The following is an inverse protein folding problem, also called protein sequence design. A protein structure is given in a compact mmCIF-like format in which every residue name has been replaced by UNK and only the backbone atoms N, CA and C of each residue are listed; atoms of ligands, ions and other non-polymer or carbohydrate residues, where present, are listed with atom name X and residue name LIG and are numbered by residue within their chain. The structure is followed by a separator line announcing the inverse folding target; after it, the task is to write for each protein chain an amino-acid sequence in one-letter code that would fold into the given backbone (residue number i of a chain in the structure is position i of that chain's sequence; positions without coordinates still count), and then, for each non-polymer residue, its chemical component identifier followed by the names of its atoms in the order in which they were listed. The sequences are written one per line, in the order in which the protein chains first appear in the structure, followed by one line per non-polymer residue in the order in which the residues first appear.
data_IF_597903234516
#
_entry.id   IF_597903234516
#
_cell.length_a   1.000
_cell.length_b   1.000
_cell.length_c   1.000
_cell.angle_alpha   90.00
_cell.angle_beta   90.00
_cell.angle_gamma   90.00
#
_symmetry.space_group_name_H-M   'P 1'
#
loop_
_entity.id
_entity.type
_entity.pdbx_description
1 polymer ?
#
# COMPACT_ATOMS: atom_id res chain seq x y z
N UNK A 1 7.30 -8.33 -7.54
CA UNK A 1 6.27 -7.37 -6.66
C UNK A 1 7.86 -6.88 -5.37
N UNK A 2 7.67 -6.06 -5.14
CA UNK A 2 9.22 -5.63 -4.10
C UNK A 2 8.88 -6.63 -2.60
N UNK A 3 7.53 -7.51 -1.97
CA UNK A 3 7.85 -8.04 -0.93
C UNK A 3 8.55 -9.47 -1.03
N UNK A 4 8.44 -10.17 -2.45
CA UNK A 4 9.09 -11.05 -2.76
C UNK A 4 10.72 -10.67 -2.80
N UNK A 5 11.11 -9.42 -3.10
CA UNK A 5 12.37 -9.29 -3.15
C UNK A 5 13.23 -8.77 -2.00
N UNK A 6 11.95 -8.38 -1.29
CA UNK A 6 12.38 -7.96 0.39
C UNK A 6 12.38 -9.40 1.19
N UNK A 7 11.86 -10.59 1.10
CA UNK A 7 11.66 -11.68 1.43
C UNK A 7 12.92 -12.21 1.23
N UNK A 8 13.47 -12.36 -0.06
CA UNK A 8 14.12 -12.98 -0.43
C UNK A 8 15.94 -12.37 -0.27
N UNK A 9 15.63 -10.97 0.30
CA UNK A 9 17.17 -10.72 0.80
C UNK A 9 17.14 -11.48 2.26
N UNK A 10 16.11 -11.09 3.11
CA UNK A 10 15.83 -11.80 4.16
C UNK A 10 16.34 -13.55 4.40
N UNK A 11 16.02 -13.97 3.73
CA UNK A 11 16.34 -15.34 3.71
C UNK A 11 17.77 -15.70 3.25
N UNK A 12 18.57 -14.60 2.21
CA UNK A 12 19.99 -14.61 2.45
C UNK A 12 20.54 -13.88 3.70
N UNK A 13 20.22 -13.33 4.69
CA UNK A 13 20.27 -12.70 5.85
C UNK A 13 21.08 -11.38 5.94
N UNK A 14 20.07 -10.89 5.12
CA UNK A 14 20.35 -9.45 4.51
C UNK A 14 19.48 -8.57 5.04
N UNK A 15 19.73 -7.71 6.05
CA UNK A 15 18.34 -7.23 6.83
C UNK A 15 18.42 -5.71 6.33
N UNK A 16 17.41 -4.94 5.92
CA UNK A 16 17.34 -3.37 5.27
C UNK A 16 17.71 -2.31 6.30
N UNK A 17 18.71 -1.33 6.85
CA UNK A 17 19.00 -0.16 7.73
C UNK A 17 18.15 0.70 7.14
N UNK A 18 17.50 1.22 6.44
CA UNK A 18 16.43 1.95 5.88
C UNK A 18 15.63 2.07 4.88
N UNK A 19 14.49 2.80 5.26
CA UNK A 19 13.71 3.19 3.87
C UNK A 19 13.68 4.73 3.81
N UNK A 20 13.82 5.21 2.52
CA UNK A 20 13.25 6.40 1.96
C UNK A 20 12.24 6.54 1.38
N UNK A 21 11.26 7.32 1.97
CA UNK A 21 9.80 7.02 1.71
C UNK A 21 10.19 8.89 0.23
N UNK A 22 9.49 9.49 -0.78
CA UNK A 22 9.78 10.20 -1.71
C UNK A 22 8.29 11.00 -1.62
N UNK A 23 8.35 12.20 -1.03
CA UNK A 23 7.14 12.90 -1.22
C UNK A 23 7.51 14.33 -2.15
N UNK A 24 6.37 15.03 -3.11
CA UNK A 24 6.94 15.89 -4.10
C UNK A 24 5.96 17.22 -3.31
N UNK A 25 6.48 18.00 -2.30
CA UNK A 25 6.17 19.00 -2.37
C UNK A 25 4.97 20.26 -3.25
N UNK A 26 5.75 20.04 -4.50
CA UNK A 26 5.10 20.70 -5.28
C UNK A 26 3.27 20.50 -5.38
N UNK A 27 3.03 19.60 -4.59
CA UNK A 27 1.54 18.64 -5.28
C UNK A 27 0.89 19.58 -4.23
N UNK A 28 -0.16 20.03 -4.51
CA UNK A 28 -1.50 20.99 -4.44
C UNK A 28 -1.91 20.35 -3.43
N UNK A 29 -2.04 18.95 -3.45
CA UNK A 29 -2.75 18.07 -2.43
C UNK A 29 -2.30 16.79 -2.91
N UNK A 30 -2.29 16.47 -1.63
CA UNK A 30 -2.34 14.91 -1.27
C UNK A 30 -3.36 14.03 -1.70
N UNK A 31 -3.17 13.52 -2.85
CA UNK A 31 -4.20 12.77 -3.42
C UNK A 31 -4.30 11.51 -2.21
N UNK A 32 -5.54 10.55 -2.77
CA UNK A 32 -5.65 9.28 -1.75
C UNK A 32 -4.89 8.30 -2.15
N UNK A 33 -4.78 7.94 -3.35
CA UNK A 33 -3.64 7.32 -3.90
C UNK A 33 -2.40 7.71 -2.70
N UNK A 34 -2.18 8.81 -3.00
CA UNK A 34 -0.36 9.00 -2.34
C UNK A 34 -0.34 8.56 -0.61
N UNK A 35 -1.77 9.52 -0.19
CA UNK A 35 -2.29 8.66 1.40
C UNK A 35 -2.14 6.79 1.53
N UNK A 36 -2.38 6.26 0.50
CA UNK A 36 -2.57 4.61 0.38
C UNK A 36 -1.08 3.87 0.70
N UNK A 37 -0.84 4.68 -0.99
CA UNK A 37 0.76 4.59 -1.10
C UNK A 37 1.73 4.91 0.23
N UNK A 38 1.47 5.79 1.52
CA UNK A 38 2.68 6.18 2.37
C UNK A 38 1.82 4.82 3.36
N UNK A 39 0.16 4.70 3.55
CA UNK A 39 0.05 3.80 4.36
C UNK A 39 0.02 2.10 4.33
N UNK A 40 0.80 1.53 2.79
CA UNK A 40 1.24 0.84 2.16
C UNK A 40 3.05 0.89 3.29
N UNK A 41 3.38 1.74 3.04
CA UNK A 41 4.79 1.82 3.15
C UNK A 41 4.94 1.42 4.57
N UNK A 42 3.70 2.35 5.80
CA UNK A 42 3.79 1.93 6.96
C UNK A 42 3.95 0.45 7.18
N UNK A 43 2.84 -0.15 6.54
CA UNK A 43 2.45 -1.80 6.71
C UNK A 43 3.55 -2.78 6.13
N UNK A 44 4.50 -2.51 5.30
CA UNK A 44 5.45 -3.06 4.79
C UNK A 44 6.57 -2.80 6.02
N UNK A 45 7.08 -1.90 6.14
CA UNK A 45 8.59 -1.73 7.56
C UNK A 45 7.85 -1.86 8.35
N UNK A 46 6.45 -1.82 9.17
CA UNK A 46 5.90 -2.10 10.88
C UNK A 46 6.06 -1.05 11.72
N UNK A 47 4.89 -0.58 12.53
CA UNK A 47 4.96 0.63 13.36
C UNK A 47 6.58 0.19 14.36
N UNK A 48 6.81 -1.12 14.87
CA UNK A 48 8.11 -0.34 15.68
C UNK A 48 9.26 -0.16 14.86
N UNK A 49 9.62 -0.40 13.33
CA UNK A 49 10.56 0.18 12.39
C UNK A 49 10.30 1.78 11.66
N UNK A 50 9.66 2.63 12.37
CA UNK A 50 9.61 3.90 12.06
C UNK A 50 10.58 4.37 12.27
N UNK A 51 11.39 4.29 13.30
CA UNK A 51 12.84 5.07 13.21
C UNK A 51 13.86 4.60 12.03
N UNK A 52 13.76 3.59 11.14
CA UNK A 52 14.08 3.19 10.59
C UNK A 52 14.04 4.08 8.74
N UNK A 53 12.82 4.91 8.90
CA UNK A 53 12.01 5.24 7.88
C UNK A 53 12.34 6.81 7.58
N UNK A 54 12.83 7.35 6.45
CA UNK A 54 12.73 9.02 5.85
C UNK A 54 12.29 9.01 5.00
N UNK A 55 10.81 10.07 5.33
CA UNK A 55 10.15 11.03 4.63
C UNK A 55 11.29 12.07 3.75
N UNK A 56 11.61 11.76 2.20
CA UNK A 56 11.88 12.67 2.34
C UNK A 56 11.66 13.51 1.11
N UNK A 57 11.34 15.08 1.69
CA UNK A 57 10.28 16.20 0.48
C UNK A 57 11.11 16.20 -0.59
N UNK A 58 10.85 16.52 -1.56
CA UNK A 58 11.76 16.95 -3.15
C UNK A 58 10.83 17.77 -3.62
N UNK A 59 11.11 18.45 -4.83
CA UNK A 59 10.51 19.28 -5.65
C UNK A 59 10.71 21.01 -4.92
N UNK A 60 11.43 20.98 -3.78
CA UNK A 60 11.00 22.39 -3.46
C UNK A 60 11.49 23.72 -4.86
N UNK A 61 12.64 23.27 -5.68
CA UNK A 61 12.63 24.41 -6.59
C UNK A 61 11.29 24.41 -7.64
N UNK A 62 10.05 24.18 -7.09
CA UNK A 62 8.91 24.19 -7.91
C UNK A 62 7.62 24.70 -7.11
N UNK A 63 7.69 25.28 -6.33
CA UNK A 63 7.09 25.69 -5.02
C UNK A 63 7.42 27.08 -4.49
N UNK A 64 6.75 28.13 -4.09
CA UNK A 64 7.42 29.43 -3.65
C UNK A 64 7.64 28.53 -1.97
N UNK A 65 8.86 29.29 -1.65
CA UNK A 65 9.13 28.60 -0.45
C UNK A 65 8.12 28.93 0.58
N UNK A 66 7.68 30.16 1.36
CA UNK A 66 6.89 30.21 1.89
C UNK A 66 5.42 29.25 2.25
N UNK A 67 4.97 28.53 0.90
CA UNK A 67 3.89 28.12 0.65
C UNK A 67 4.72 26.66 0.64
N UNK A 68 5.49 26.45 0.33
CA UNK A 68 6.46 25.01 0.90
C UNK A 68 6.61 24.39 2.01
N UNK A 69 6.85 25.61 3.28
CA UNK A 69 7.06 25.79 4.30
C UNK A 69 5.79 24.85 4.85
N UNK A 70 4.98 25.64 4.73
CA UNK A 70 3.57 25.82 5.36
C UNK A 70 3.27 24.34 5.06
N UNK A 71 3.00 23.55 3.89
CA UNK A 71 2.61 22.50 3.09
C UNK A 71 3.61 21.23 4.23
N UNK A 72 4.62 21.63 4.24
CA UNK A 72 5.67 20.87 5.25
C UNK A 72 5.43 20.30 6.75
N UNK A 73 4.97 21.75 6.92
CA UNK A 73 4.21 21.87 7.85
C UNK A 73 2.79 21.38 8.47
N UNK A 74 2.15 21.05 7.65
CA UNK A 74 0.29 20.32 7.02
C UNK A 74 1.22 18.80 7.15
N UNK A 75 2.08 18.50 6.56
CA UNK A 75 2.58 16.94 6.39
C UNK A 75 2.89 16.38 7.59
N UNK A 76 3.60 17.07 8.79
CA UNK A 76 3.95 16.81 9.77
C UNK A 76 2.81 16.83 10.98
N UNK A 77 2.02 17.92 10.97
CA UNK A 77 0.80 17.87 11.86
C UNK A 77 -0.42 16.97 11.94
N UNK A 78 -0.93 16.22 10.74
CA UNK A 78 -2.16 15.80 10.75
C UNK A 78 -1.57 14.47 10.77
N UNK A 79 -3.04 13.52 11.33
CA UNK A 79 -2.95 12.04 12.14
C UNK A 79 -2.85 11.91 10.65
N UNK A 80 -4.03 12.26 9.62
CA UNK A 80 -4.29 11.40 8.24
C UNK A 80 -2.69 11.62 7.35
N UNK A 81 -1.66 12.47 7.62
CA UNK A 81 -0.43 12.20 7.08
C UNK A 81 0.51 11.71 7.54
N UNK A 82 1.52 12.27 7.74
CA UNK A 82 2.71 11.83 8.33
C UNK A 82 3.37 11.73 9.54
N UNK A 83 2.60 12.51 10.38
CA UNK A 83 2.46 12.97 11.89
C UNK A 83 2.11 11.35 12.75
N UNK A 84 1.58 10.45 12.33
CA UNK A 84 1.91 8.99 12.77
C UNK A 84 2.73 8.06 13.18
N UNK A 85 3.62 8.62 11.63
CA UNK A 85 5.19 8.11 11.45
C UNK A 85 5.99 8.86 12.06
N UNK A 86 5.77 9.61 12.12
CA UNK A 86 6.84 10.84 13.25
C UNK A 86 6.79 10.56 14.30
N UNK A 87 5.39 10.55 15.06
CA UNK A 87 5.46 9.84 16.29
C UNK A 87 6.04 8.71 16.76
N UNK A 88 6.19 7.71 16.03
CA UNK A 88 6.82 6.48 16.14
C UNK A 88 8.31 6.84 15.40
N UNK A 89 9.16 7.92 15.39
CA UNK A 89 10.37 7.66 15.25
C UNK A 89 11.09 7.93 13.63
N UNK A 90 9.64 8.15 12.92
CA UNK A 90 10.41 8.34 11.35
C UNK A 90 10.70 10.10 11.44
N UNK A 91 11.79 10.18 10.42
CA UNK A 91 12.55 11.23 9.75
C UNK A 91 11.93 12.30 8.89
N UNK A 92 11.58 13.32 8.61
CA UNK A 92 10.94 14.19 7.66
C UNK A 92 12.18 15.04 7.17
N UNK A 93 12.84 14.70 6.00
CA UNK A 93 13.57 15.71 5.48
C UNK A 93 13.52 16.25 4.31
N UNK A 94 14.03 17.45 4.13
CA UNK A 94 14.05 18.28 2.65
C UNK A 94 15.18 17.75 1.59
N UNK A 95 15.06 17.24 0.68
CA UNK A 95 15.82 16.67 -0.45
C UNK A 95 15.81 18.26 -1.36
N UNK A 96 17.16 18.79 -1.55
CA UNK A 96 16.90 19.53 -2.49
C UNK A 96 17.62 19.48 -3.84
N UNK A 97 17.24 18.69 -4.30
CA UNK A 97 18.32 18.04 -5.96
C UNK A 97 19.73 18.17 -5.99
N UNK A 98 20.51 18.25 -4.54
CA UNK A 98 22.14 18.22 -4.78
C UNK A 98 22.34 16.95 -4.07
N UNK A 99 23.50 16.67 -4.50
CA UNK A 99 24.10 15.48 -4.03
C UNK A 99 24.28 15.31 -2.35
N UNK A 100 24.69 16.75 -1.82
CA UNK A 100 24.91 17.01 -0.40
C UNK A 100 23.53 16.74 0.23
N UNK A 101 22.47 17.05 -0.06
CA UNK A 101 21.27 16.70 0.54
C UNK A 101 21.07 15.22 0.40
N UNK A 102 21.10 14.34 -0.82
CA UNK A 102 21.55 12.79 -0.87
C UNK A 102 22.05 12.09 0.13
N UNK A 103 23.28 12.59 0.11
CA UNK A 103 24.48 12.20 1.32
C UNK A 103 23.88 12.06 2.87
N UNK A 104 23.52 12.98 3.02
CA UNK A 104 22.93 13.31 4.36
C UNK A 104 21.54 12.78 4.83
N UNK A 105 20.96 12.38 3.70
CA UNK A 105 20.01 11.38 4.15
C UNK A 105 20.02 9.77 4.25
N UNK A 106 21.42 9.52 3.34
CA UNK A 106 21.82 8.04 3.38
C UNK A 106 22.45 8.10 4.67
N UNK A 107 23.32 9.15 5.07
CA UNK A 107 23.85 9.05 6.09
C UNK A 107 23.26 9.01 7.64
N UNK A 108 21.92 9.85 7.89
CA UNK A 108 21.19 9.38 8.80
C UNK A 108 20.55 7.81 8.92
N UNK A 109 20.59 7.32 7.69
CA UNK A 109 20.59 5.74 7.83
C UNK A 109 21.00 4.81 7.95
N UNK A 110 22.47 5.21 7.58
CA UNK A 110 23.41 3.67 7.38
C UNK A 110 24.21 3.44 8.84
N UNK A 111 23.80 4.10 9.88
CA UNK A 111 24.61 3.89 11.14
C UNK A 111 23.09 3.17 11.83
N UNK A 112 21.97 3.18 11.60
CA UNK A 112 20.89 2.29 11.79
C UNK A 112 21.12 1.20 12.41
N UNK A 113 20.61 0.96 13.67
CA UNK A 113 20.33 -0.55 13.02
C UNK A 113 19.69 -1.31 12.05
N UNK A 114 19.93 -2.31 11.66
CA UNK A 114 19.42 -3.21 10.52
C UNK A 114 17.96 -3.83 10.96
N UNK A 115 16.85 -3.32 10.51
CA UNK A 115 15.08 -3.75 10.87
C UNK A 115 15.15 -4.64 10.16
N UNK A 116 14.53 -5.78 10.86
CA UNK A 116 13.42 -6.73 10.24
C UNK A 116 11.92 -6.09 10.17
N UNK A 117 11.68 -5.85 8.63
CA UNK A 117 10.02 -5.47 8.02
C UNK A 117 9.17 -6.25 8.55
N UNK A 118 8.10 -5.97 8.52
CA UNK A 118 6.76 -6.48 8.95
C UNK A 118 6.47 -7.33 7.70
N UNK A 119 6.57 -6.79 6.30
CA UNK A 119 6.49 -8.03 5.38
C UNK A 119 7.66 -9.04 5.00
N UNK A 120 8.54 -9.20 5.77
CA UNK A 120 9.49 -9.96 5.74
C UNK A 120 9.21 -11.15 7.11
N UNK A 121 8.42 -10.71 8.19
CA UNK A 121 8.46 -11.29 9.56
C UNK A 121 7.57 -12.06 8.76
N UNK A 122 6.19 -11.29 8.16
CA UNK A 122 4.95 -12.36 7.79
C UNK A 122 5.42 -13.28 6.67
N UNK A 123 5.82 -13.18 5.62
CA UNK A 123 5.93 -14.06 4.68
C UNK A 123 7.26 -15.32 4.72
N UNK A 124 7.95 -14.89 5.49
CA UNK A 124 9.21 -15.68 6.09
C UNK A 124 9.43 -16.85 7.45
N UNK A 125 9.24 -15.20 8.00
CA UNK A 125 9.12 -16.46 9.81
C UNK A 125 7.50 -16.87 9.89
N UNK A 126 6.65 -15.79 9.75
CA UNK A 126 5.07 -16.86 10.02
C UNK A 126 4.99 -17.20 8.64
N UNK A 127 5.42 -17.60 7.91
CA UNK A 127 5.09 -17.96 6.70
C UNK A 127 3.50 -17.42 5.77
N UNK A 128 3.21 -16.71 6.29
CA UNK A 128 1.98 -15.99 5.85
C UNK A 128 1.86 -15.93 4.05
N UNK A 129 0.75 -16.48 3.56
CA UNK A 129 0.84 -16.10 2.05
C UNK A 129 0.63 -14.22 2.10
N UNK A 130 1.19 -13.85 0.70
CA UNK A 130 1.43 -12.29 0.45
C UNK A 130 0.32 -11.65 0.39
N UNK A 131 -1.32 -11.84 0.34
CA UNK A 131 -2.60 -12.04 0.47
C UNK A 131 -3.00 -11.91 1.95
N UNK A 132 -2.31 -12.04 2.56
CA UNK A 132 -2.45 -12.48 4.39
C UNK A 132 -2.07 -11.57 5.46
N UNK A 133 -0.79 -10.77 4.36
CA UNK A 133 0.17 -10.17 5.28
C UNK A 133 -0.21 -8.70 5.39
N UNK A 134 -0.65 -7.87 6.39
CA UNK A 134 -0.63 -6.81 6.92
C UNK A 134 -0.80 -5.49 5.61
N UNK A 135 0.03 -5.95 4.85
CA UNK A 135 0.19 -4.81 3.78
C UNK A 135 -0.37 -5.36 2.35
N UNK A 136 -0.48 -6.59 2.42
CA UNK A 136 -1.28 -7.61 1.68
C UNK A 136 -3.09 -7.02 1.37
N UNK A 137 -3.07 -6.96 2.86
CA UNK A 137 -4.50 -6.50 3.24
C UNK A 137 -4.98 -5.08 2.88
N UNK A 138 -3.98 -4.15 3.08
CA UNK A 138 -4.02 -2.76 2.66
C UNK A 138 -4.52 -2.68 1.02
N UNK A 139 -3.44 -3.14 0.37
CA UNK A 139 -3.50 -2.90 -1.07
C UNK A 139 -5.25 -3.41 -1.16
N UNK A 140 -6.07 -4.94 -0.27
CA UNK A 140 -6.84 -5.17 -1.03
C UNK A 140 -8.00 -5.02 -0.17
N UNK A 141 -7.61 -3.64 0.84
CA UNK A 141 -8.91 -3.14 1.12
C UNK A 141 -10.45 -2.73 0.77
N UNK A 142 -10.29 -2.13 -0.61
CA UNK A 142 -11.45 -1.98 -1.26
C UNK A 142 -11.91 -3.58 -1.97
N UNK A 143 -11.25 -4.87 -2.74
CA UNK A 143 -11.93 -5.90 -2.52
C UNK A 143 -11.97 -6.60 -1.36
N UNK A 144 -11.77 -6.73 -0.23
CA UNK A 144 -12.33 -7.33 0.96
C UNK A 144 -13.54 -6.91 1.11
N UNK A 145 -13.27 -5.36 1.15
CA UNK A 145 -14.56 -4.94 1.89
C UNK A 145 -16.29 -5.36 1.19
N UNK A 146 -15.53 -5.73 -0.13
CA UNK A 146 -16.61 -6.11 -1.07
C UNK A 146 -17.01 -7.56 -1.25
N UNK A 147 -15.80 -8.33 -0.72
CA UNK A 147 -15.86 -9.72 -0.66
C UNK A 147 -16.02 -10.15 0.72
N UNK A 148 -15.95 -9.62 1.60
CA UNK A 148 -16.00 -10.30 3.18
C UNK A 148 -17.77 -10.31 3.08
N UNK A 149 -18.80 -9.48 2.80
CA UNK A 149 -20.07 -10.15 3.20
C UNK A 149 -20.34 -11.13 2.56
N UNK A 150 -20.16 -11.83 1.43
CA UNK A 150 -20.20 -12.79 0.71
C UNK A 150 -19.62 -13.80 1.36
N UNK A 151 -18.51 -13.69 1.68
CA UNK A 151 -18.07 -14.85 2.47
C UNK A 151 -18.39 -15.52 3.59
N UNK A 152 -18.77 -14.45 3.94
CA UNK A 152 -19.67 -14.41 5.83
C UNK A 152 -21.36 -15.05 5.19
N UNK A 153 -21.93 -14.31 3.90
CA UNK A 153 -23.40 -15.74 3.88
C UNK A 153 -22.88 -16.85 3.33
N UNK A 154 -21.84 -16.85 2.51
CA UNK A 154 -20.99 -18.26 1.97
C UNK A 154 -20.82 -19.88 3.21
N UNK A 155 -20.43 -18.73 3.89
CA UNK A 155 -20.13 -19.75 6.00
C UNK A 155 -21.69 -19.94 6.42
N UNK A 156 -22.23 -19.39 6.09
CA UNK A 156 -23.31 -19.35 7.16
C UNK A 156 -24.67 -20.57 6.15
N UNK A 157 -24.27 -20.53 4.88
CA UNK A 157 -24.85 -21.43 4.00
C UNK A 157 -24.73 -22.99 4.26
N UNK A 158 -23.34 -22.95 4.69
CA UNK A 158 -22.60 -23.86 4.65
C UNK A 158 -23.08 -24.86 5.79
N UNK A 159 -23.20 -24.04 7.38
CA UNK A 159 -23.05 -24.57 8.05
C UNK A 159 -24.82 -24.78 8.61
N UNK A 160 -25.89 -24.40 7.30
CA UNK A 160 -27.11 -24.36 7.55
C UNK A 160 -27.25 -25.78 6.68
N UNK A 161 -26.79 -26.00 5.71
CA UNK A 161 -26.45 -27.22 4.92
C UNK A 161 -25.77 -28.40 6.29
N UNK A 162 -24.89 -28.43 6.91
CA UNK A 162 -24.53 -29.01 7.67
C UNK A 162 -25.77 -29.84 8.64
N UNK A 163 -26.44 -28.35 9.16
CA UNK A 163 -28.08 -29.18 10.11
C UNK A 163 -28.70 -29.76 9.34
N UNK A 164 -29.05 -29.20 8.01
CA UNK A 164 -30.17 -30.27 7.18
C UNK A 164 -29.88 -31.49 6.86
N UNK A 165 -28.32 -31.50 6.92
CA UNK A 165 -27.99 -32.95 6.49
C UNK A 165 -28.31 -33.65 7.91
N UNK A 166 -27.71 -33.23 8.88
CA UNK A 166 -28.00 -34.09 9.98
C UNK A 166 -29.34 -34.12 10.57
N UNK A 167 -30.24 -33.57 9.88
CA UNK A 167 -32.06 -33.20 10.05
C UNK A 167 -32.20 -34.42 8.91
N UNK A 168 -31.87 -34.88 8.12
CA UNK A 168 -32.47 -35.93 6.98
C UNK A 168 -33.19 -34.64 5.72
N UNK A 169 -32.98 -33.33 6.13
CA UNK A 169 -33.91 -33.08 5.43
C UNK A 169 -33.36 -32.69 3.95
N UNK A 170 -33.65 -33.42 2.74
CA UNK A 170 -33.23 -33.12 1.53
C UNK A 170 -33.88 -32.31 0.52
N UNK A 171 -35.15 -31.77 0.77
CA UNK A 171 -35.52 -30.65 0.57
C UNK A 171 -34.45 -29.27 0.73
N UNK A 172 -34.15 -28.47 1.98
CA UNK A 172 -34.08 -27.74 2.21
C UNK A 172 -32.44 -27.89 2.31
N UNK A 173 -31.73 -29.00 2.03
CA UNK A 173 -30.24 -28.65 1.54
C UNK A 173 -30.42 -28.45 0.26
N UNK A 174 -31.34 -29.16 -1.14
CA UNK A 174 -31.37 -29.00 -2.03
C UNK A 174 -31.35 -27.52 -2.31
N UNK A 175 -32.06 -26.61 -1.67
CA UNK A 175 -32.72 -24.97 -1.40
C UNK A 175 -31.45 -24.23 -1.28
N UNK A 176 -30.25 -24.69 -0.23
CA UNK A 176 -29.67 -24.34 0.43
C UNK A 176 -28.06 -24.11 -0.76
N UNK A 177 -28.33 -25.60 -1.72
CA UNK A 177 -27.40 -25.72 -2.61
C UNK A 177 -27.22 -25.11 -3.68
N UNK A 178 -28.31 -24.76 -4.06
CA UNK A 178 -28.73 -23.77 -4.99
C UNK A 178 -28.49 -21.79 -4.77
N UNK A 179 -28.90 -21.68 -3.36
CA UNK A 179 -28.66 -20.72 -3.00
C UNK A 179 -26.72 -20.19 -3.23
N UNK A 180 -26.10 -21.02 -2.42
CA UNK A 180 -24.72 -21.69 -2.35
C UNK A 180 -24.27 -21.26 -3.76
N UNK A 181 -24.90 -22.11 -4.93
CA UNK A 181 -24.11 -21.99 -6.68
C UNK A 181 -24.47 -20.31 -7.00
N UNK A 182 -25.57 -20.33 -6.50
CA UNK A 182 -26.23 -18.36 -7.24
C UNK A 182 -25.17 -17.49 -6.82
N UNK A 183 -25.08 -17.23 -5.48
CA UNK A 183 -24.01 -16.41 -4.21
C UNK A 183 -22.51 -16.75 -5.51
N UNK A 184 -22.01 -17.91 -5.40
CA UNK A 184 -20.80 -18.23 -5.83
C UNK A 184 -20.73 -17.30 -7.45
N UNK A 185 -21.60 -17.77 -8.53
CA UNK A 185 -22.01 -17.33 -9.46
C UNK A 185 -21.97 -15.57 -9.48
N UNK A 186 -22.68 -15.26 -8.28
CA UNK A 186 -22.71 -13.62 -8.08
C UNK A 186 -21.30 -13.13 -7.86
N UNK A 187 -20.02 -13.74 -7.42
CA UNK A 187 -18.93 -13.32 -6.34
C UNK A 187 -17.90 -13.57 -7.91
N UNK A 188 -18.55 -14.78 -8.90
CA UNK A 188 -17.33 -14.71 -10.04
C UNK A 188 -17.77 -13.27 -10.68
N UNK A 189 -18.82 -13.08 -11.00
CA UNK A 189 -19.18 -11.98 -11.91
C UNK A 189 -18.82 -10.68 -11.28
N UNK A 190 -18.71 -10.35 -10.09
CA UNK A 190 -18.41 -9.32 -9.62
C UNK A 190 -16.85 -8.83 -9.49
N UNK A 191 -15.87 -9.86 -9.39
CA UNK A 191 -14.37 -10.18 -9.91
C UNK A 191 -14.16 -9.59 -11.01
N UNK A 192 -15.23 -10.53 -11.81
CA UNK A 192 -14.56 -10.14 -13.41
C UNK A 192 -14.67 -8.89 -13.90
N UNK A 193 -16.00 -7.80 -13.15
CA UNK A 193 -16.05 -6.42 -13.53
C UNK A 193 -15.08 -5.63 -12.84
N UNK A 194 -14.60 -6.11 -11.19
CA UNK A 194 -13.65 -5.27 -10.26
C UNK A 194 -12.10 -5.24 -11.57
N UNK A 195 -12.06 -6.31 -11.95
CA UNK A 195 -10.58 -6.79 -12.91
C UNK A 195 -10.59 -5.65 -13.93
N UNK A 196 -11.82 -5.41 -14.85
CA UNK A 196 -12.17 -4.59 -16.04
C UNK A 196 -11.57 -3.48 -15.47
N UNK A 197 -12.55 -3.19 -14.53
CA UNK A 197 -12.61 -1.36 -13.86
C UNK A 197 -10.61 -1.01 -13.40
N UNK A 198 -9.82 -1.97 -12.98
CA UNK A 198 -8.62 -1.66 -12.29
C UNK A 198 -7.60 -1.15 -13.81
N UNK A 199 -8.06 -2.38 -14.56
CA UNK A 199 -7.71 -2.18 -16.10
C UNK A 199 -8.14 -0.85 -16.67
N UNK A 200 -8.68 -0.05 -16.65
CA UNK A 200 -9.42 0.90 -17.23
C UNK A 200 -7.98 1.69 -16.21
N UNK A 201 -8.82 1.81 -15.26
CA UNK A 201 -7.88 3.31 -14.30
C UNK A 201 -6.55 2.98 -14.36
N UNK A 202 -6.04 1.59 -14.22
CA UNK A 202 -4.17 1.56 -14.77
C UNK A 202 -4.26 2.75 -15.69
N UNK A 203 -4.85 2.72 -16.74
CA UNK A 203 -4.52 3.13 -18.31
C UNK A 203 -4.72 4.29 -18.36
N UNK A 204 -5.57 4.50 -17.44
CA UNK A 204 -5.95 6.64 -17.29
C UNK A 204 -4.96 7.33 -16.39
N UNK A 205 -4.23 6.29 -15.46
CA UNK A 205 -3.04 6.74 -15.08
C UNK A 205 -1.90 7.39 -15.77
N UNK A 206 -1.52 6.21 -16.20
CA UNK A 206 -0.17 6.05 -17.35
C UNK A 206 -0.16 6.96 -18.17
N UNK A 207 -1.23 7.86 -18.48
CA UNK A 207 -1.26 9.05 -19.57
C UNK A 207 -0.27 9.95 -19.03
N UNK A 208 0.72 10.31 -19.50
CA UNK A 208 1.36 11.34 -18.66
C UNK A 208 1.06 12.32 -19.30
N UNK A 209 1.06 13.71 -18.60
CA UNK A 209 0.70 14.78 -19.30
C UNK A 209 1.57 15.17 -20.58
N UNK A 210 1.02 15.56 -21.43
CA UNK A 210 1.76 16.56 -22.61
C UNK A 210 2.95 17.13 -22.38
N UNK A 211 4.43 17.03 -22.58
CA UNK A 211 5.43 18.00 -21.99
C UNK A 211 5.26 19.13 -22.74
N UNK A 212 5.71 20.47 -21.92
CA UNK A 212 5.93 21.98 -22.03
C UNK A 212 6.92 22.46 -23.23
N UNK A 213 6.39 23.26 -23.81
CA UNK A 213 6.68 23.47 -25.28
C UNK A 213 8.21 23.89 -25.04
N UNK A 214 8.61 23.86 -24.09
CA UNK A 214 10.21 24.18 -23.54
C UNK A 214 10.96 22.74 -23.79
N UNK A 215 9.95 21.68 -24.07
CA UNK A 215 10.20 20.11 -23.77
C UNK A 215 10.56 19.84 -25.21
N UNK A 216 10.36 20.30 -26.06
CA UNK A 216 9.93 19.99 -27.78
C UNK A 216 11.22 20.02 -28.23
N UNK A 217 12.51 21.24 -27.37
CA UNK A 217 13.28 21.78 -28.54
C UNK A 217 14.59 20.46 -28.02
N UNK A 218 14.23 20.04 -27.32
CA UNK A 218 15.40 19.14 -26.42
C UNK A 218 15.18 17.89 -26.95
N UNK A 219 14.35 17.03 -28.15
CA UNK A 219 13.91 15.91 -28.78
C UNK A 219 14.82 15.76 -30.27
N UNK A 220 15.32 16.97 -30.54
CA UNK A 220 15.77 16.89 -31.76
C UNK A 220 17.28 17.50 -32.15
N UNK A 221 17.96 17.41 -31.08
CA UNK A 221 19.40 17.76 -30.90
C UNK A 221 19.96 16.82 -29.87
#
# INVERSE_FOLDING_TARGET
MIALFLSHMYEEGRLITGVIFLYRISDVRISDATRRNFRLCQKLCGDTNMENVVIATNMWGQVDPDVGAARELELAAKDTFFRPALLQGAQLVRHHYTLGSARNILQSLIDKPPATLQIQRELVLERKDITETVAGQELNQEQRELVQPHRAQLAEIQRQMEIALAQKDAQSKLELEKLRDELLDEMRKSEREGVKDRQVASRAEATPPPPPPSMWLAVLL
#
